data_IF_122536797412
#
_entry.id   IF_122536797412
#
_cell.length_a   1.000
_cell.length_b   1.000
_cell.length_c   1.000
_cell.angle_alpha   90.00
_cell.angle_beta   90.00
_cell.angle_gamma   90.00
#
_symmetry.space_group_name_H-M   'P 1'
#
loop_
_entity.id
_entity.type
_entity.pdbx_description
1 polymer ?
#
# COMPACT_ATOMS: atom_id res chain seq x y z
N UNK A 1 -23.09 -0.78 -51.42
CA UNK A 1 -23.01 -1.12 -50.60
C UNK A 1 -22.81 -0.70 -49.13
N UNK A 2 -23.60 -0.62 -48.39
CA UNK A 2 -23.60 0.45 -46.92
C UNK A 2 -22.62 0.03 -46.03
N UNK A 3 -22.31 0.65 -44.64
CA UNK A 3 -21.85 0.65 -43.52
C UNK A 3 -20.45 1.11 -43.69
N UNK A 4 -20.59 1.89 -42.84
CA UNK A 4 -21.32 2.59 -41.32
C UNK A 4 -20.43 3.41 -40.36
N UNK A 5 -21.54 4.11 -38.89
CA UNK A 5 -20.60 4.38 -37.76
C UNK A 5 -19.59 6.28 -38.39
N UNK A 6 -20.17 7.13 -37.69
CA UNK A 6 -19.85 8.05 -37.09
C UNK A 6 -19.19 8.10 -35.88
N UNK A 7 -17.95 7.58 -36.12
CA UNK A 7 -17.64 7.41 -34.68
C UNK A 7 -17.24 8.86 -34.28
N UNK A 8 -17.98 8.94 -32.88
CA UNK A 8 -17.23 9.74 -31.68
C UNK A 8 -16.09 9.78 -31.66
N UNK A 9 -15.51 10.05 -32.17
CA UNK A 9 -13.69 10.68 -32.02
C UNK A 9 -13.44 11.21 -30.19
N UNK A 10 -13.26 10.74 -29.38
CA UNK A 10 -12.71 11.47 -28.51
C UNK A 10 -11.92 12.87 -28.86
N UNK A 11 -12.39 13.81 -28.14
CA UNK A 11 -11.24 15.03 -27.83
C UNK A 11 -9.83 14.73 -27.33
N UNK A 12 -8.32 14.81 -28.41
CA UNK A 12 -7.60 14.45 -27.53
C UNK A 12 -7.38 15.46 -26.24
N UNK A 13 -6.65 14.71 -24.97
CA UNK A 13 -6.38 15.33 -23.85
C UNK A 13 -5.58 16.45 -23.60
N UNK A 14 -4.61 16.56 -25.18
CA UNK A 14 -3.71 17.82 -24.66
C UNK A 14 -4.41 19.05 -26.01
N UNK A 15 -4.63 18.61 -27.14
CA UNK A 15 -5.52 19.63 -27.75
C UNK A 15 -6.62 19.46 -28.22
N UNK A 16 -7.19 19.14 -28.33
CA UNK A 16 -8.56 19.20 -28.83
C UNK A 16 -8.88 18.12 -29.69
N UNK A 17 -8.39 17.71 -30.38
CA UNK A 17 -8.45 17.66 -31.94
C UNK A 17 -9.21 15.85 -31.89
N UNK A 18 -9.51 15.47 -33.04
CA UNK A 18 -10.30 14.00 -32.98
C UNK A 18 -8.94 13.33 -32.66
N UNK A 19 -8.93 12.14 -31.69
CA UNK A 19 -8.08 11.50 -31.09
C UNK A 19 -8.19 10.11 -31.38
N UNK A 20 -7.54 9.20 -32.08
CA UNK A 20 -7.50 8.07 -32.76
C UNK A 20 -6.46 6.69 -31.52
N UNK A 21 -5.64 7.46 -31.21
CA UNK A 21 -4.70 6.55 -30.21
C UNK A 21 -5.48 6.94 -28.54
N UNK A 22 -4.96 5.64 -27.77
CA UNK A 22 -5.61 5.49 -26.76
C UNK A 22 -3.83 4.97 -25.75
N UNK A 23 -3.88 5.37 -24.72
CA UNK A 23 -3.20 4.70 -23.75
C UNK A 23 -2.92 3.54 -23.46
N UNK A 24 -2.11 2.56 -23.60
CA UNK A 24 -2.36 0.93 -23.36
C UNK A 24 -2.41 0.44 -22.04
N UNK A 25 -1.81 1.48 -20.76
CA UNK A 25 -2.14 1.06 -19.31
C UNK A 25 -3.97 1.52 -18.95
N UNK A 26 -4.11 2.85 -19.41
CA UNK A 26 -5.66 3.28 -19.34
C UNK A 26 -6.62 1.80 -20.01
N UNK A 27 -6.38 1.32 -21.25
CA UNK A 27 -6.73 0.23 -21.72
C UNK A 27 -6.68 -0.30 -21.06
N UNK A 28 -5.62 -0.90 -20.85
CA UNK A 28 -5.57 -2.39 -19.71
C UNK A 28 -6.22 -2.17 -18.02
N UNK A 29 -6.27 -0.88 -17.46
CA UNK A 29 -6.92 -0.75 -16.22
C UNK A 29 -8.42 -0.34 -16.42
N UNK A 30 -9.22 -0.75 -17.90
CA UNK A 30 -10.41 0.34 -18.46
C UNK A 30 -11.01 1.15 -18.05
N UNK A 31 -10.15 2.58 -18.02
CA UNK A 31 -10.49 3.67 -17.42
C UNK A 31 -10.76 4.50 -18.50
N UNK A 32 -11.57 5.48 -18.59
CA UNK A 32 -12.42 6.40 -19.15
C UNK A 32 -12.03 6.37 -20.81
N UNK A 33 -11.93 6.35 -21.72
CA UNK A 33 -11.17 6.91 -23.30
C UNK A 33 -10.92 8.61 -23.23
N UNK A 34 -12.18 9.07 -22.85
CA UNK A 34 -12.19 10.62 -22.94
C UNK A 34 -10.77 11.01 -22.61
N UNK A 35 -10.05 10.63 -20.77
CA UNK A 35 -9.62 11.28 -20.36
C UNK A 35 -7.71 10.55 -20.65
N UNK A 36 -7.92 9.85 -22.24
CA UNK A 36 -6.86 8.67 -22.13
C UNK A 36 -6.33 9.06 -23.87
N UNK A 37 -6.96 9.82 -24.82
CA UNK A 37 -6.93 9.70 -25.51
C UNK A 37 -6.31 10.77 -26.48
N UNK A 38 -5.46 10.40 -27.18
CA UNK A 38 -4.14 11.33 -28.37
C UNK A 38 -4.66 11.15 -29.92
N UNK A 39 -4.22 12.45 -30.52
CA UNK A 39 -4.46 12.32 -31.70
C UNK A 39 -3.14 12.19 -32.47
N UNK A 40 -1.99 12.04 -31.65
CA UNK A 40 -0.23 12.01 -31.99
C UNK A 40 0.27 11.24 -31.18
N UNK A 41 1.49 10.67 -31.49
CA UNK A 41 2.67 10.16 -30.29
C UNK A 41 2.93 11.31 -29.52
N UNK A 42 3.28 12.03 -30.18
CA UNK A 42 3.68 13.52 -29.44
C UNK A 42 2.82 13.88 -28.65
N UNK A 43 1.64 14.16 -29.14
CA UNK A 43 1.04 15.21 -27.94
C UNK A 43 0.66 13.93 -26.45
N UNK A 44 1.17 12.47 -26.91
CA UNK A 44 0.76 11.43 -25.91
C UNK A 44 2.24 11.53 -25.15
N UNK A 45 3.67 12.06 -25.47
CA UNK A 45 5.07 12.11 -25.09
C UNK A 45 4.91 13.56 -23.99
N UNK A 46 4.01 14.57 -24.92
CA UNK A 46 3.88 15.71 -24.13
C UNK A 46 3.23 15.33 -22.54
N UNK A 47 2.33 14.90 -23.09
CA UNK A 47 0.83 14.98 -21.86
C UNK A 47 1.82 13.73 -20.90
N UNK A 48 2.41 12.79 -21.20
CA UNK A 48 2.85 11.27 -20.90
C UNK A 48 2.77 11.70 -18.88
N UNK A 49 3.60 12.88 -18.84
CA UNK A 49 4.02 13.19 -17.07
C UNK A 49 3.02 13.57 -16.42
N UNK A 50 2.06 14.25 -16.91
CA UNK A 50 0.60 14.82 -16.37
C UNK A 50 -0.50 13.69 -16.61
N UNK A 51 -0.40 12.50 -17.53
CA UNK A 51 -1.15 11.78 -17.46
C UNK A 51 -0.90 10.50 -17.11
N UNK A 52 0.50 10.31 -17.01
CA UNK A 52 0.85 9.18 -15.21
C UNK A 52 0.02 8.97 -14.09
N UNK A 53 -0.35 9.99 -13.58
CA UNK A 53 -1.10 10.10 -12.35
C UNK A 53 -2.29 9.69 -12.15
N UNK A 54 -3.42 9.82 -13.63
CA UNK A 54 -4.58 9.30 -13.96
C UNK A 54 -4.72 8.00 -13.43
N UNK A 55 -3.57 6.77 -13.38
CA UNK A 55 -3.70 5.89 -13.05
C UNK A 55 -3.74 5.34 -11.85
N UNK A 56 -4.71 4.93 -11.27
CA UNK A 56 -5.16 4.21 -9.69
C UNK A 56 -3.70 3.88 -9.63
N UNK A 57 -2.73 4.38 -8.52
CA UNK A 57 -1.52 4.15 -8.06
C UNK A 57 -2.19 2.96 -7.28
N UNK A 58 -1.23 1.49 -7.57
CA UNK A 58 -1.68 0.14 -6.50
C UNK A 58 -1.08 0.52 -5.26
N UNK A 59 -2.10 1.19 -4.61
CA UNK A 59 -2.12 1.82 -3.19
C UNK A 59 -3.20 2.09 -2.47
N UNK A 60 -3.86 2.39 -2.74
CA UNK A 60 -5.41 3.69 -2.95
C UNK A 60 -6.42 2.56 -2.82
N UNK A 61 -6.68 1.78 -1.63
CA UNK A 61 -7.84 1.32 -1.50
C UNK A 61 -7.85 1.32 0.51
N UNK A 62 -9.38 1.52 0.87
CA UNK A 62 -9.62 1.86 2.21
C UNK A 62 -8.93 1.77 3.24
N UNK A 63 -8.94 3.25 3.79
CA UNK A 63 -8.41 3.70 5.47
C UNK A 63 -9.70 3.11 6.03
N UNK A 64 -8.83 1.56 6.19
CA UNK A 64 -9.46 1.15 7.61
C UNK A 64 -8.87 1.87 9.24
N UNK A 65 -9.46 2.70 9.31
CA UNK A 65 -8.70 3.59 10.89
C UNK A 65 -9.09 2.59 12.19
N UNK A 66 -7.73 1.78 12.54
CA UNK A 66 -7.50 1.46 13.98
C UNK A 66 -8.37 1.74 14.76
N UNK A 67 -8.69 1.66 15.65
CA UNK A 67 -8.85 2.05 16.88
C UNK A 67 -8.34 2.55 17.97
N UNK A 68 -6.94 2.66 17.99
CA UNK A 68 -6.36 2.25 18.79
C UNK A 68 -5.22 2.57 18.57
N UNK A 69 -4.54 3.54 17.22
CA UNK A 69 -3.37 3.55 16.97
C UNK A 69 -2.31 2.59 16.69
N UNK A 70 -2.63 1.23 16.38
CA UNK A 70 -2.00 0.24 15.56
C UNK A 70 -1.65 0.21 14.39
N UNK A 71 -0.49 0.04 14.15
CA UNK A 71 0.12 0.23 12.69
C UNK A 71 0.72 -1.10 11.97
N UNK A 72 0.13 -1.34 10.45
CA UNK A 72 1.14 -2.25 9.96
C UNK A 72 2.34 -1.87 9.84
N UNK A 73 3.24 -2.92 9.92
CA UNK A 73 4.70 -3.51 9.63
C UNK A 73 5.08 -3.38 8.60
N UNK A 74 6.07 -2.41 8.05
CA UNK A 74 6.53 -2.11 6.69
C UNK A 74 7.90 -2.36 6.61
N UNK A 75 8.87 -3.37 5.05
CA UNK A 75 10.22 -3.09 4.98
C UNK A 75 10.88 -3.30 6.10
N UNK A 76 10.76 -4.90 6.56
CA UNK A 76 11.41 -5.24 7.69
C UNK A 76 11.31 -4.91 8.85
N UNK A 77 10.46 -4.23 9.17
CA UNK A 77 10.04 -3.34 10.89
C UNK A 77 10.61 -2.15 10.45
N UNK A 78 11.07 -1.58 9.82
CA UNK A 78 10.97 0.22 9.36
C UNK A 78 10.80 1.11 8.99
N UNK A 79 8.79 0.86 8.93
CA UNK A 79 8.26 1.44 8.66
C UNK A 79 7.35 0.96 9.24
N UNK A 80 5.99 2.51 10.04
CA UNK A 80 4.33 1.86 10.38
C UNK A 80 3.78 2.17 9.28
N UNK A 81 2.83 1.72 9.15
CA UNK A 81 1.14 2.34 7.85
C UNK A 81 -0.14 2.15 8.88
N UNK A 82 -1.11 2.69 8.43
CA UNK A 82 -2.61 2.22 8.76
C UNK A 82 -2.90 1.53 7.83
N UNK A 83 -2.47 1.21 6.43
CA UNK A 83 -2.86 0.35 5.30
C UNK A 83 -2.05 -0.86 5.22
N UNK A 84 -2.77 -1.51 5.12
CA UNK A 84 -1.89 -3.36 4.55
C UNK A 84 -1.49 -2.88 3.39
N UNK A 85 0.13 -3.07 3.67
CA UNK A 85 1.14 -2.98 2.11
C UNK A 85 0.38 -4.41 1.44
N UNK A 86 0.64 -3.58 0.23
CA UNK A 86 0.35 -4.38 -1.14
C UNK A 86 1.38 -5.72 -1.34
N UNK A 87 1.07 -7.05 -1.11
CA UNK A 87 2.18 -8.35 -1.18
C UNK A 87 1.68 -9.25 -1.65
N UNK A 88 1.89 -9.88 -2.79
CA UNK A 88 1.28 -11.03 -2.96
C UNK A 88 1.85 -12.04 -1.73
N UNK A 89 1.07 -12.24 -1.15
CA UNK A 89 1.17 -13.42 -0.11
C UNK A 89 1.10 -14.97 -0.39
N UNK A 90 2.04 -15.82 -0.13
CA UNK A 90 2.24 -17.16 -1.01
C UNK A 90 1.53 -18.18 0.02
N UNK A 91 0.72 -17.36 1.05
CA UNK A 91 -0.56 -18.49 1.98
C UNK A 91 -1.38 -17.40 2.12
N UNK A 92 -2.40 -18.09 3.69
CA UNK A 92 -3.13 -18.00 4.35
C UNK A 92 -2.91 -16.60 5.17
N UNK A 93 -1.65 -16.62 5.58
CA UNK A 93 -1.72 -15.49 6.85
C UNK A 93 -1.75 -14.41 6.32
N UNK A 94 -2.10 -13.54 7.10
CA UNK A 94 -1.62 -11.82 6.21
C UNK A 94 -1.40 -11.43 7.79
N UNK A 95 -0.60 -10.11 7.62
CA UNK A 95 -0.34 -9.21 8.56
C UNK A 95 -1.54 -8.86 9.67
N UNK A 96 -1.00 -8.50 10.70
CA UNK A 96 -2.67 -7.28 11.57
C UNK A 96 -1.41 -6.11 12.37
N UNK A 97 -2.22 -4.98 12.11
CA UNK A 97 -1.47 -3.98 13.03
C UNK A 97 -1.51 -4.25 14.07
N UNK A 98 -0.06 -3.46 14.42
CA UNK A 98 1.24 -4.03 15.83
C UNK A 98 0.88 -2.28 16.69
N UNK A 99 0.72 -2.62 17.68
CA UNK A 99 0.30 -2.13 19.05
C UNK A 99 1.91 -0.89 18.66
N UNK A 100 2.09 -0.05 19.94
CA UNK A 100 3.01 0.50 19.74
C UNK A 100 4.04 0.02 20.85
N UNK A 101 5.41 0.15 20.91
CA UNK A 101 6.50 -0.58 21.72
C UNK A 101 6.19 -0.32 23.32
N UNK A 102 6.40 -1.45 23.73
CA UNK A 102 6.40 -1.37 25.24
C UNK A 102 8.14 -0.84 25.25
N UNK A 103 7.84 -0.12 26.76
CA UNK A 103 8.59 0.61 27.53
C UNK A 103 9.38 -0.47 28.56
N UNK A 104 10.71 -0.97 28.71
CA UNK A 104 11.14 -1.24 29.34
C UNK A 104 12.16 -0.91 30.63
N UNK A 105 12.07 -0.84 31.38
CA UNK A 105 12.72 0.14 32.84
C UNK A 105 13.45 0.15 32.71
N UNK A 106 14.29 1.29 33.56
CA UNK A 106 15.83 1.50 33.06
C UNK A 106 16.86 0.50 34.31
N UNK A 107 15.92 -0.09 35.14
CA UNK A 107 16.79 -0.34 36.47
C UNK A 107 17.05 -2.15 35.51
N UNK A 108 16.79 -2.37 34.34
CA UNK A 108 17.09 -3.89 33.82
C UNK A 108 18.18 -3.94 32.46
N UNK A 109 19.29 -4.21 33.42
CA UNK A 109 20.48 -4.12 32.09
C UNK A 109 19.85 -4.20 30.77
N UNK A 110 20.42 -3.81 29.67
CA UNK A 110 19.95 -3.86 28.62
C UNK A 110 21.07 -4.39 27.99
N UNK A 111 21.01 -5.46 27.01
CA UNK A 111 22.04 -6.11 26.07
C UNK A 111 22.66 -5.39 25.21
N UNK A 112 23.75 -5.70 24.26
CA UNK A 112 24.62 -4.58 23.33
C UNK A 112 23.58 -4.42 21.67
N UNK A 113 23.00 -5.05 22.24
CA UNK A 113 21.93 -5.61 20.77
C UNK A 113 20.66 -4.78 20.89
N UNK A 114 20.12 -4.14 22.00
CA UNK A 114 19.24 -3.56 22.85
C UNK A 114 18.91 -1.57 22.49
N UNK A 115 19.87 -1.34 21.77
CA UNK A 115 20.31 0.10 21.59
C UNK A 115 20.25 0.35 19.30
N UNK A 116 20.65 -1.28 19.16
CA UNK A 116 20.60 -0.86 17.39
C UNK A 116 19.15 -0.15 17.17
N UNK A 117 19.18 0.77 16.28
CA UNK A 117 18.17 1.69 15.85
C UNK A 117 18.03 1.02 14.43
N UNK A 118 18.41 0.25 14.23
CA UNK A 118 18.33 -0.03 12.57
C UNK A 118 16.76 -1.36 12.31
N UNK A 119 16.33 -1.51 13.61
CA UNK A 119 15.42 -2.88 13.53
C UNK A 119 13.84 -2.36 14.33
N UNK A 120 13.55 -1.20 14.14
CA UNK A 120 12.01 -0.64 14.57
C UNK A 120 11.16 -2.33 15.15
N UNK A 121 11.33 -3.08 14.82
CA UNK A 121 10.95 -4.67 15.05
C UNK A 121 11.14 -5.42 16.25
N UNK A 122 12.68 -5.68 15.96
CA UNK A 122 13.04 -7.03 17.17
C UNK A 122 13.63 -6.19 18.39
N UNK A 123 13.17 -5.04 19.26
CA UNK A 123 12.85 -5.09 20.34
C UNK A 123 11.86 -5.93 21.42
N UNK A 124 11.64 -6.64 21.87
CA UNK A 124 11.34 -7.76 22.60
C UNK A 124 10.72 -8.99 22.32
N UNK A 125 11.41 -9.85 21.80
CA UNK A 125 11.03 -11.28 22.00
C UNK A 125 11.79 -12.19 22.71
N UNK A 126 11.51 -11.21 24.23
CA UNK A 126 11.85 -11.79 25.62
C UNK A 126 10.87 -11.52 26.85
N UNK A 127 10.03 -11.81 26.40
CA UNK A 127 9.11 -12.28 27.90
C UNK A 127 8.00 -12.95 27.68
N UNK A 128 8.52 -14.27 27.28
CA UNK A 128 7.75 -15.78 27.15
C UNK A 128 8.33 -16.49 27.61
N UNK A 129 9.36 -16.46 28.62
CA UNK A 129 10.01 -17.70 29.75
C UNK A 129 10.31 -17.06 30.81
N UNK A 130 9.46 -16.12 30.99
CA UNK A 130 9.46 -15.79 33.19
C UNK A 130 8.17 -15.58 33.89
N UNK A 131 7.01 -15.94 32.90
CA UNK A 131 5.78 -15.99 33.16
C UNK A 131 4.77 -17.51 33.65
N UNK A 132 6.07 -18.55 33.48
CA UNK A 132 4.95 -19.94 33.44
C UNK A 132 5.21 -20.53 34.82
N UNK A 133 5.50 -19.64 36.35
CA UNK A 133 5.64 -20.12 37.60
C UNK A 133 5.12 -19.36 38.27
N UNK A 134 4.25 -18.86 38.64
CA UNK A 134 3.11 -18.20 39.39
C UNK A 134 1.74 -17.72 38.71
N UNK A 135 1.09 -18.54 38.09
CA UNK A 135 -0.30 -18.93 37.81
C UNK A 135 -1.11 -19.91 37.55
N UNK A 136 -0.51 -20.88 38.61
CA UNK A 136 -1.24 -22.39 38.76
C UNK A 136 -2.17 -22.21 39.98
N UNK A 137 -2.38 -21.27 40.33
CA UNK A 137 -3.29 -21.29 41.69
C UNK A 137 -4.42 -19.78 40.88
N UNK A 138 -5.86 -20.44 41.09
CA UNK A 138 -7.14 -19.51 40.35
C UNK A 138 -7.81 -19.58 38.97
N UNK A 139 -8.05 -20.93 38.77
CA UNK A 139 -9.42 -21.40 38.20
C UNK A 139 -9.97 -22.46 38.71
N UNK A 140 -10.76 -22.57 39.92
CA UNK A 140 -11.53 -23.68 40.04
C UNK A 140 -12.64 -23.21 41.07
N UNK A 141 -13.69 -23.03 40.00
CA UNK A 141 -15.20 -23.19 40.60
C UNK A 141 -15.59 -22.52 39.70
#
# INVERSE_FOLDING_TARGET
>A
MEKGASEASAPCARCGKPAQLQCPKCAELKLPRENAAFCTQDCFRAAWSSHKSVHPKPGALASQQSPEGWKYCLRKGRGRALQLPRFEWTGPLRPYPISKMRVVPDEIEKPDWALDVGSCCFKYLFLHSVHAVLSRHYYLN
#
